data_IF_758097071483
#
_entry.id   IF_758097071483
#
_cell.length_a   1.000
_cell.length_b   1.000
_cell.length_c   1.000
_cell.angle_alpha   90.00
_cell.angle_beta   90.00
_cell.angle_gamma   90.00
#
_symmetry.space_group_name_H-M   'P 1'
#
loop_
_entity.id
_entity.type
_entity.pdbx_description
1 polymer ?
#
# COMPACT_ATOMS: atom_id res chain seq x y z
N UNK A 1 -27.50 -16.58 1.81
CA UNK A 1 -27.20 -16.02 2.56
C UNK A 1 -25.82 -15.62 2.90
N UNK A 2 -25.44 -14.81 3.06
CA UNK A 2 -23.45 -14.38 3.77
C UNK A 2 -23.11 -15.88 4.60
N UNK A 3 -22.05 -16.17 3.65
CA UNK A 3 -20.77 -17.44 5.00
C UNK A 3 -20.25 -16.13 5.97
N UNK A 4 -20.47 -16.30 6.88
CA UNK A 4 -19.78 -15.26 7.82
C UNK A 4 -18.32 -16.71 8.89
N UNK A 5 -17.23 -16.14 8.56
CA UNK A 5 -16.38 -16.48 8.94
C UNK A 5 -15.54 -15.72 9.97
N UNK A 6 -15.83 -15.97 11.12
CA UNK A 6 -15.30 -15.52 12.40
C UNK A 6 -13.77 -16.19 12.87
N UNK A 7 -12.92 -15.96 13.17
CA UNK A 7 -11.54 -16.53 13.36
C UNK A 7 -11.18 -15.43 14.45
N UNK A 8 -11.33 -14.88 16.00
CA UNK A 8 -10.79 -14.05 16.49
C UNK A 8 -9.53 -14.23 17.05
N UNK A 9 -9.07 -15.53 16.60
CA UNK A 9 -8.00 -15.57 17.50
C UNK A 9 -6.80 -16.15 16.19
N UNK A 10 -7.14 -15.88 15.29
CA UNK A 10 -6.47 -15.72 14.12
C UNK A 10 -5.32 -14.84 13.85
N UNK A 11 -4.11 -14.69 14.09
CA UNK A 11 -2.63 -14.13 13.71
C UNK A 11 -2.26 -13.81 12.53
N UNK A 12 -2.19 -14.68 11.74
CA UNK A 12 -1.79 -15.07 10.96
C UNK A 12 -2.58 -15.31 9.86
N UNK A 13 -2.71 -14.97 8.34
CA UNK A 13 -3.32 -15.55 7.14
C UNK A 13 -2.52 -15.90 5.96
N UNK A 14 -2.65 -16.70 5.15
CA UNK A 14 -1.56 -16.86 3.91
C UNK A 14 -2.81 -17.71 2.97
N UNK A 15 -2.65 -17.17 1.87
CA UNK A 15 -3.43 -17.67 0.63
C UNK A 15 -2.50 -17.43 -0.70
N UNK A 16 -2.23 -19.09 -1.05
CA UNK A 16 -1.69 -19.13 -2.56
C UNK A 16 -2.75 -19.57 -3.46
N UNK A 17 -2.67 -19.22 -4.13
CA UNK A 17 -3.90 -19.31 -5.78
C UNK A 17 -5.01 -18.35 -5.98
N UNK A 18 -5.36 -18.92 -7.31
CA UNK A 18 -6.68 -18.14 -7.57
C UNK A 18 -7.59 -17.61 -6.88
N UNK A 19 -8.48 -16.97 -6.48
CA UNK A 19 -9.93 -17.14 -5.92
C UNK A 19 -10.96 -16.67 -7.19
N UNK A 20 -11.21 -18.01 -8.06
CA UNK A 20 -12.20 -18.06 -8.77
C UNK A 20 -13.31 -16.98 -8.23
N UNK A 21 -14.16 -15.88 -8.56
CA UNK A 21 -14.64 -15.31 -8.29
C UNK A 21 -16.10 -15.87 -8.54
N UNK A 22 -16.11 -16.65 -9.29
CA UNK A 22 -17.28 -17.38 -10.03
C UNK A 22 -18.28 -18.00 -8.77
N UNK A 23 -18.21 -18.45 -7.47
CA UNK A 23 -18.98 -18.39 -6.68
C UNK A 23 -18.94 -17.74 -5.24
N UNK A 24 -19.14 -16.72 -5.08
CA UNK A 24 -19.04 -15.35 -3.90
C UNK A 24 -20.16 -16.01 -2.94
N UNK A 25 -20.15 -17.00 -2.07
CA UNK A 25 -21.39 -16.69 -1.33
C UNK A 25 -20.90 -15.15 -0.70
N UNK A 26 -21.39 -14.17 -0.49
CA UNK A 26 -20.67 -12.90 0.39
C UNK A 26 -20.05 -13.37 1.58
N UNK A 27 -18.99 -13.53 1.90
CA UNK A 27 -17.94 -14.11 2.51
C UNK A 27 -17.47 -12.78 3.33
N UNK A 28 -18.02 -12.49 4.22
CA UNK A 28 -17.70 -11.60 5.23
C UNK A 28 -16.43 -12.46 6.74
N UNK A 29 -15.27 -11.66 6.03
CA UNK A 29 -13.68 -12.42 6.75
C UNK A 29 -13.89 -11.43 8.21
N UNK A 30 -13.94 -11.73 9.44
CA UNK A 30 -13.84 -11.18 10.32
C UNK A 30 -12.88 -11.54 11.42
N UNK A 31 -11.42 -10.70 11.05
CA UNK A 31 -10.35 -11.26 11.74
C UNK A 31 -9.57 -10.40 12.52
N UNK A 32 -9.87 -9.69 14.00
CA UNK A 32 -10.16 -8.50 14.74
C UNK A 32 -8.73 -8.61 15.25
N UNK A 33 -8.22 -9.61 15.02
CA UNK A 33 -6.49 -9.83 15.90
C UNK A 33 -5.29 -10.25 14.76
N UNK A 34 -5.81 -10.04 13.26
CA UNK A 34 -4.91 -10.70 12.61
C UNK A 34 -3.81 -9.43 12.07
N UNK A 35 -2.26 -9.89 12.67
CA UNK A 35 -1.11 -9.11 12.68
C UNK A 35 -0.80 -9.23 10.92
N UNK A 36 -0.59 -10.52 10.18
CA UNK A 36 0.09 -10.29 9.12
C UNK A 36 -0.79 -11.35 8.21
N UNK A 37 -0.42 -11.15 7.25
CA UNK A 37 -1.16 -11.85 6.00
C UNK A 37 -0.70 -11.38 4.33
N UNK A 38 -0.37 -12.92 4.03
CA UNK A 38 0.36 -13.26 3.10
C UNK A 38 -0.83 -13.35 1.54
N UNK A 39 -0.15 -12.51 0.66
CA UNK A 39 -1.44 -13.35 0.00
C UNK A 39 -0.55 -13.38 -2.04
N UNK A 40 -0.89 -14.39 -2.36
CA UNK A 40 -0.32 -14.48 -3.78
C UNK A 40 -1.45 -14.89 -4.65
N UNK A 41 -1.46 -14.31 -5.41
CA UNK A 41 -2.79 -13.52 -6.42
C UNK A 41 -2.61 -13.30 -7.66
N UNK A 42 -3.42 -13.79 -8.41
CA UNK A 42 -2.92 -14.12 -9.95
C UNK A 42 -4.36 -12.91 -10.55
N UNK A 43 -5.58 -12.23 -9.75
CA UNK A 43 -6.18 -11.40 -10.09
C UNK A 43 -7.17 -11.12 -8.86
N UNK A 44 -8.34 -10.47 -9.52
CA UNK A 44 -9.47 -10.03 -7.89
C UNK A 44 -8.76 -9.36 -6.78
N UNK A 45 -7.36 -8.84 -6.85
CA UNK A 45 -6.67 -8.48 -5.78
C UNK A 45 -7.46 -7.91 -4.94
N UNK A 46 -8.09 -6.19 -5.27
CA UNK A 46 -8.80 -5.33 -4.79
C UNK A 46 -9.90 -5.97 -4.47
N UNK A 47 -10.63 -6.66 -4.43
CA UNK A 47 -11.69 -7.37 -4.03
C UNK A 47 -11.61 -8.17 -2.74
N UNK A 48 -10.27 -8.71 -2.85
CA UNK A 48 -9.39 -9.50 -1.38
C UNK A 48 -9.17 -9.07 -0.25
N UNK A 49 -8.28 -7.80 -0.93
CA UNK A 49 -7.50 -6.68 0.04
C UNK A 49 -8.35 -5.96 1.47
N UNK A 50 -9.67 -5.81 0.95
CA UNK A 50 -10.37 -5.03 1.44
C UNK A 50 -10.83 -5.65 3.09
N UNK A 51 -11.15 -7.70 2.77
CA UNK A 51 -10.77 -7.94 4.27
C UNK A 51 -9.63 -7.70 5.16
N UNK A 52 -8.88 -7.18 4.46
CA UNK A 52 -7.58 -6.78 5.60
C UNK A 52 -7.01 -5.46 6.34
N UNK A 53 -8.02 -4.60 6.10
CA UNK A 53 -8.01 -3.50 6.49
C UNK A 53 -7.41 -3.11 7.62
N UNK A 54 -7.54 -4.17 8.95
CA UNK A 54 -7.09 -4.49 10.01
C UNK A 54 -6.04 -5.08 10.27
N UNK A 55 -5.14 -5.49 9.00
CA UNK A 55 -3.83 -6.04 9.36
C UNK A 55 -2.89 -5.17 9.75
N UNK A 56 -1.43 -5.40 10.02
CA UNK A 56 -0.27 -4.61 10.74
C UNK A 56 0.79 -4.65 9.60
N UNK A 57 0.87 -6.00 8.94
CA UNK A 57 1.60 -6.12 7.91
C UNK A 57 0.77 -6.82 6.92
N UNK A 58 1.00 -6.74 5.66
CA UNK A 58 0.59 -6.95 4.59
C UNK A 58 1.40 -7.32 3.07
N UNK A 59 2.08 -8.75 3.18
CA UNK A 59 3.22 -9.13 2.36
C UNK A 59 2.30 -9.62 1.04
N UNK A 60 2.90 -9.38 -0.28
CA UNK A 60 2.32 -9.65 -1.50
C UNK A 60 3.16 -10.07 -2.63
N UNK A 61 2.99 -11.19 -3.19
CA UNK A 61 3.21 -11.76 -4.32
C UNK A 61 2.42 -11.22 -5.81
N UNK A 62 2.55 -10.40 -6.29
CA UNK A 62 2.40 -10.23 -7.26
C UNK A 62 2.95 -10.46 -8.56
N UNK A 63 1.97 -11.47 -9.15
CA UNK A 63 2.37 -11.42 -10.81
C UNK A 63 1.90 -10.51 -11.40
N UNK A 64 2.76 -10.66 -12.72
CA UNK A 64 2.50 -9.23 -13.61
C UNK A 64 0.73 -8.53 -14.14
N UNK A 65 -0.47 -9.85 -14.17
CA UNK A 65 -2.06 -9.37 -13.79
C UNK A 65 -2.26 -8.78 -12.54
N UNK A 66 -1.77 -9.06 -11.68
CA UNK A 66 -2.22 -8.63 -10.63
C UNK A 66 -1.37 -7.55 -10.48
N UNK A 67 -0.48 -6.79 -10.80
CA UNK A 67 1.18 -5.80 -10.80
C UNK A 67 -0.13 -4.51 -11.72
N UNK A 68 -0.93 -5.30 -13.20
CA UNK A 68 -1.47 -4.68 -13.94
C UNK A 68 -3.02 -4.14 -13.80
N UNK A 69 -3.24 -5.17 -12.67
CA UNK A 69 -4.27 -4.57 -11.82
C UNK A 69 -4.06 -3.42 -10.97
N UNK A 70 -3.57 -3.63 -10.65
CA UNK A 70 -2.73 -2.74 -8.88
C UNK A 70 -2.28 -1.24 -9.94
N UNK A 71 -1.64 -1.41 -11.22
CA UNK A 71 -1.48 0.17 -12.27
C UNK A 71 -2.88 0.96 -12.49
N UNK A 72 -3.50 0.73 -11.39
CA UNK A 72 -4.71 2.03 -11.95
C UNK A 72 -4.33 3.51 -11.66
N UNK A 73 -5.14 3.61 -12.94
CA UNK A 73 -4.78 5.30 -13.46
C UNK A 73 -5.56 6.48 -12.36
N UNK A 74 -4.91 7.02 -11.59
CA UNK A 74 -5.59 7.91 -10.72
C UNK A 74 -7.08 8.26 -11.13
N UNK A 75 -7.30 8.35 -12.62
CA UNK A 75 -9.00 8.72 -12.28
C UNK A 75 -9.95 7.73 -12.35
N UNK A 76 -9.44 6.51 -12.32
CA UNK A 76 -10.23 5.25 -12.53
C UNK A 76 -10.36 5.40 -10.35
N UNK A 77 -9.38 5.46 -9.75
CA UNK A 77 -9.89 5.61 -8.53
C UNK A 77 -10.88 5.80 -7.77
N UNK A 78 -11.08 7.00 -8.42
CA UNK A 78 -11.99 7.78 -8.17
C UNK A 78 -13.31 7.56 -8.33
N UNK A 79 -13.39 6.65 -9.07
CA UNK A 79 -15.06 6.19 -9.18
C UNK A 79 -14.88 4.64 -8.96
N UNK A 80 -13.82 3.79 -8.74
CA UNK A 80 -13.92 2.76 -8.51
C UNK A 80 -14.41 2.31 -6.38
N UNK A 81 -13.66 2.93 -5.78
CA UNK A 81 -14.12 3.26 -4.43
C UNK A 81 -14.71 4.34 -3.59
N UNK A 82 -15.75 4.52 -3.79
CA UNK A 82 -16.78 5.16 -3.03
C UNK A 82 -16.93 4.84 -1.59
N UNK A 83 -16.07 4.10 -0.63
CA UNK A 83 -15.70 3.95 0.99
C UNK A 83 -14.48 3.16 1.01
N UNK A 84 -14.01 4.18 1.84
CA UNK A 84 -12.59 3.93 2.72
C UNK A 84 -11.59 3.27 2.25
N UNK A 85 -10.58 3.98 2.39
CA UNK A 85 -9.09 3.33 2.38
C UNK A 85 -8.87 2.05 2.70
N UNK A 86 -8.53 1.12 2.03
CA UNK A 86 -8.88 -0.21 1.88
C UNK A 86 -7.90 -1.12 3.24
N UNK A 87 -7.00 -0.21 3.56
CA UNK A 87 -5.78 -0.81 4.57
C UNK A 87 -5.25 0.39 5.34
N UNK A 88 -6.09 0.72 6.19
CA UNK A 88 -6.18 1.92 7.08
C UNK A 88 -5.26 1.82 7.95
N UNK A 89 -4.96 0.20 8.84
CA UNK A 89 -4.19 0.12 9.96
C UNK A 89 -3.36 -0.74 9.13
N UNK A 90 -2.68 -0.40 8.05
CA UNK A 90 -1.45 -1.88 7.90
C UNK A 90 -0.30 -0.31 7.67
N UNK A 91 0.75 -0.90 8.79
CA UNK A 91 2.33 -0.74 8.63
C UNK A 91 2.56 -0.19 7.83
N UNK A 92 2.75 -1.98 7.28
CA UNK A 92 3.92 -2.73 7.16
C UNK A 92 3.22 -3.43 5.65
N UNK A 93 3.88 -2.69 4.62
CA UNK A 93 3.73 -2.99 3.06
C UNK A 93 4.77 -3.71 2.56
N UNK A 94 4.54 -5.15 2.07
CA UNK A 94 5.83 -6.15 1.43
C UNK A 94 5.35 -6.90 0.19
N UNK A 95 6.04 -5.98 -0.80
CA UNK A 95 5.68 -6.39 -1.98
C UNK A 95 6.82 -7.25 -3.19
N UNK A 96 6.14 -8.41 -3.53
CA UNK A 96 7.40 -8.67 -4.30
C UNK A 96 6.42 -9.22 -5.51
N UNK A 97 7.34 -9.07 -6.67
CA UNK A 97 7.18 -8.78 -8.16
C UNK A 97 8.06 -9.35 -8.86
N UNK A 98 7.96 -9.81 -10.20
CA UNK A 98 8.57 -9.95 -11.61
C UNK A 98 8.46 -8.24 -12.41
N UNK A 99 9.52 -7.43 -12.30
CA UNK A 99 9.40 -6.16 -12.73
C UNK A 99 9.93 -5.95 -14.01
N UNK A 100 9.30 -6.82 -15.25
CA UNK A 100 9.77 -7.14 -16.63
C UNK A 100 9.81 -5.70 -17.45
N UNK A 101 9.14 -4.68 -17.14
CA UNK A 101 8.46 -3.63 -17.64
C UNK A 101 8.00 -2.51 -17.00
N UNK A 102 9.64 -2.02 -16.26
CA UNK A 102 8.95 -0.73 -15.52
C UNK A 102 8.28 0.51 -16.37
N UNK A 103 7.27 0.52 -16.70
CA UNK A 103 6.63 2.19 -16.85
C UNK A 103 6.27 3.38 -15.94
N UNK A 104 5.99 3.08 -14.39
CA UNK A 104 6.75 3.59 -13.35
C UNK A 104 6.69 2.89 -12.16
N UNK A 105 8.11 2.73 -11.35
CA UNK A 105 7.95 2.38 -9.96
C UNK A 105 7.22 3.72 -8.84
N UNK A 106 6.76 4.45 -9.48
CA UNK A 106 6.51 5.56 -9.01
C UNK A 106 4.74 5.40 -8.91
N UNK A 107 4.19 5.04 -10.05
CA UNK A 107 2.51 4.39 -9.91
C UNK A 107 2.43 3.28 -9.04
N UNK A 108 3.33 2.45 -8.93
CA UNK A 108 3.36 1.52 -7.90
C UNK A 108 2.88 2.06 -6.27
N UNK A 109 4.16 2.75 -6.19
CA UNK A 109 4.34 3.50 -4.87
C UNK A 109 2.68 4.55 -4.44
N UNK A 110 2.82 5.55 -5.58
CA UNK A 110 1.49 5.96 -5.66
C UNK A 110 0.06 5.23 -5.34
N UNK A 111 0.16 4.41 -5.49
CA UNK A 111 -1.36 3.24 -5.70
C UNK A 111 -1.26 2.49 -4.11
N UNK A 112 -0.05 2.25 -3.61
CA UNK A 112 0.34 1.45 -2.53
C UNK A 112 -0.41 2.65 -1.33
N UNK A 113 0.40 3.82 -1.49
CA UNK A 113 0.34 4.71 -0.49
C UNK A 113 -1.23 5.39 -0.64
N UNK A 114 -2.16 5.01 -1.84
CA UNK A 114 -3.54 5.25 -1.98
C UNK A 114 -4.43 3.93 -1.48
N UNK A 115 -3.82 2.94 -1.01
CA UNK A 115 -4.49 1.59 -0.46
C UNK A 115 -4.52 1.56 0.89
N UNK A 116 -3.09 2.15 1.60
CA UNK A 116 -2.47 2.08 2.85
C UNK A 116 -2.25 3.71 3.01
N UNK A 117 -3.15 4.59 3.62
CA UNK A 117 -2.41 6.01 3.37
C UNK A 117 -1.62 6.44 4.16
N UNK A 118 -1.61 5.47 5.51
CA UNK A 118 -0.39 5.98 6.39
C UNK A 118 0.68 4.83 7.11
N UNK A 119 1.25 3.69 6.15
CA UNK A 119 2.05 2.93 6.25
C UNK A 119 3.38 3.86 6.67
N UNK A 120 3.92 2.81 7.71
CA UNK A 120 5.24 2.83 7.87
C UNK A 120 6.78 2.65 7.05
N UNK A 121 6.56 1.44 6.42
CA UNK A 121 7.43 0.99 6.09
C UNK A 121 6.11 0.51 4.25
N UNK A 122 7.48 0.95 3.41
CA UNK A 122 6.73 -0.50 1.85
C UNK A 122 8.41 -0.86 1.71
N UNK A 123 8.27 -2.36 1.73
CA UNK A 123 9.34 -2.97 0.96
C UNK A 123 9.10 -3.61 -0.21
N UNK A 124 10.12 -3.63 -1.01
CA UNK A 124 9.72 -4.09 -2.60
C UNK A 124 10.85 -4.72 -2.93
N UNK A 125 10.71 -5.98 -3.11
CA UNK A 125 11.47 -7.23 -3.66
C UNK A 125 11.14 -7.18 -5.22
N UNK A 126 12.06 -6.99 -6.04
CA UNK A 126 11.94 -7.27 -8.02
C UNK A 126 12.83 -8.65 -7.63
N UNK A 127 11.96 -9.59 -7.88
CA UNK A 127 12.78 -10.80 -7.81
C UNK A 127 13.87 -11.18 -9.46
N UNK A 128 13.49 -10.60 -10.37
CA UNK A 128 14.36 -10.39 -11.46
C UNK A 128 15.91 -9.74 -11.60
N UNK A 129 15.77 -8.58 -10.41
CA UNK A 129 16.74 -7.78 -9.84
C UNK A 129 17.54 -8.62 -8.93
N UNK A 130 17.34 -8.98 -8.10
CA UNK A 130 17.93 -10.12 -6.96
C UNK A 130 18.40 -11.74 -7.30
N UNK A 131 17.91 -12.38 -8.69
CA UNK A 131 18.48 -13.25 -9.17
C UNK A 131 19.97 -13.06 -9.70
N UNK A 132 20.76 -11.96 -9.61
CA UNK A 132 22.03 -11.64 -10.08
C UNK A 132 23.07 -12.51 -9.49
N UNK A 133 23.49 -13.84 -9.38
CA UNK A 133 24.44 -14.76 -8.54
C UNK A 133 25.16 -13.89 -7.66
N UNK A 134 25.08 -14.59 -6.40
CA UNK A 134 25.72 -14.09 -5.58
C UNK A 134 25.76 -13.27 -4.40
N UNK A 135 24.74 -12.44 -4.28
CA UNK A 135 24.84 -11.11 -3.25
C UNK A 135 23.94 -11.55 -3.00
N UNK A 136 23.41 -11.21 -1.59
CA UNK A 136 22.45 -11.17 -0.72
C UNK A 136 21.45 -10.06 -1.30
N UNK A 137 20.19 -10.47 -1.34
CA UNK A 137 19.13 -10.29 -1.93
C UNK A 137 18.43 -8.38 -1.40
N UNK A 138 18.71 -7.78 -2.01
CA UNK A 138 18.88 -6.53 -1.73
C UNK A 138 17.04 -5.65 -1.67
N UNK A 139 16.48 -5.87 -1.14
CA UNK A 139 15.29 -5.74 -0.66
C UNK A 139 15.35 -3.85 -0.63
N UNK A 140 14.56 -3.28 -1.45
CA UNK A 140 14.46 -1.98 -1.30
C UNK A 140 13.22 -1.39 -0.47
N UNK A 141 13.48 -0.35 0.42
CA UNK A 141 12.84 -0.08 1.39
C UNK A 141 12.45 1.56 1.63
N UNK A 142 11.89 1.81 1.83
CA UNK A 142 10.52 2.80 1.86
C UNK A 142 10.27 3.35 3.64
N UNK A 143 10.90 4.04 4.13
CA UNK A 143 10.36 4.09 5.24
C UNK A 143 9.84 5.81 5.61
N UNK A 144 8.72 6.11 6.06
CA UNK A 144 7.54 6.90 5.86
C UNK A 144 7.60 7.64 7.60
N UNK A 145 7.85 8.79 7.99
CA UNK A 145 7.48 9.24 9.35
C UNK A 145 6.90 10.39 8.92
N UNK A 146 6.04 10.41 9.96
CA UNK A 146 4.85 11.33 10.03
C UNK A 146 4.74 12.18 11.29
N UNK A 147 4.75 13.28 10.62
CA UNK A 147 4.47 14.20 12.02
C UNK A 147 3.19 14.13 12.98
N UNK A 148 3.49 14.54 14.22
CA UNK A 148 2.21 15.16 15.16
C UNK A 148 1.32 16.35 14.38
N UNK A 149 0.07 15.89 13.54
CA UNK A 149 -0.40 17.16 12.87
C UNK A 149 -0.86 17.81 14.26
N UNK A 150 -0.46 19.43 14.57
CA UNK A 150 -0.74 19.80 15.43
C UNK A 150 -2.43 20.08 15.10
N UNK A 151 -2.88 19.65 14.99
CA UNK A 151 -4.70 20.01 14.88
C UNK A 151 -5.13 18.80 15.41
N UNK A 152 -5.67 19.14 16.89
CA UNK A 152 -7.30 18.77 17.08
C UNK A 152 -7.84 20.97 17.08
N UNK A 153 -7.17 21.39 16.32
CA UNK A 153 -7.68 22.82 16.23
C UNK A 153 -8.30 23.30 14.50
N UNK A 154 -9.39 23.40 14.98
CA UNK A 154 -10.47 24.21 13.69
C UNK A 154 -9.92 25.17 12.97
N UNK A 155 -8.76 25.18 12.19
CA UNK A 155 -7.98 26.23 11.22
C UNK A 155 -6.90 25.49 10.66
N UNK A 156 -7.14 25.16 9.62
CA UNK A 156 -7.60 25.89 8.17
C UNK A 156 -8.09 24.83 6.73
N UNK A 157 -9.49 24.90 6.91
CA UNK A 157 -10.04 23.94 5.96
C UNK A 157 -10.36 23.90 4.36
N UNK A 158 -9.90 24.73 4.06
CA UNK A 158 -9.64 25.41 2.77
C UNK A 158 -8.84 25.03 1.84
N UNK A 159 -7.75 24.40 2.35
CA UNK A 159 -7.00 23.70 1.28
C UNK A 159 -6.82 21.77 1.65
N UNK A 160 -8.01 21.32 2.68
CA UNK A 160 -7.99 20.02 2.50
C UNK A 160 -9.61 19.23 2.16
N UNK A 161 -10.44 19.92 0.91
CA UNK A 161 -11.26 19.54 -0.04
C UNK A 161 -11.50 18.69 -0.50
N UNK A 162 -9.92 18.64 -1.23
CA UNK A 162 -10.37 17.27 -2.10
C UNK A 162 -9.80 16.03 -1.74
N UNK A 163 -8.32 15.91 -0.80
CA UNK A 163 -8.05 15.10 -0.21
C UNK A 163 -8.86 14.01 0.46
N UNK A 164 -9.92 14.55 1.62
CA UNK A 164 -9.88 13.96 3.10
C UNK A 164 -11.06 14.54 2.90
N UNK A 165 -12.01 14.91 2.11
CA UNK A 165 -13.44 14.95 2.69
C UNK A 165 -13.89 13.65 2.76
N UNK A 166 -13.89 12.25 1.91
CA UNK A 166 -14.26 11.35 2.42
C UNK A 166 -14.18 10.42 3.49
N UNK A 167 -12.99 10.81 4.47
CA UNK A 167 -11.98 10.65 5.38
C UNK A 167 -11.34 11.13 6.65
N UNK A 168 -12.67 11.44 7.49
CA UNK A 168 -12.42 13.10 8.03
C UNK A 168 -11.41 11.97 9.53
N UNK A 169 -11.25 11.00 9.64
CA UNK A 169 -10.61 10.02 10.52
C UNK A 169 -8.70 9.77 9.87
N UNK A 170 -8.38 9.51 9.52
CA UNK A 170 -7.34 9.03 8.33
C UNK A 170 -6.23 10.12 8.33
N UNK A 171 -5.20 9.61 9.16
CA UNK A 171 -4.02 10.57 8.74
C UNK A 171 -3.93 10.26 7.13
N UNK A 172 -3.74 11.08 6.53
CA UNK A 172 -2.84 11.25 5.05
C UNK A 172 -1.48 11.49 4.74
N UNK A 173 -0.96 10.39 4.08
CA UNK A 173 0.63 10.88 3.96
C UNK A 173 0.76 12.35 2.99
N UNK A 174 -0.16 12.90 2.17
CA UNK A 174 -0.19 14.12 1.77
C UNK A 174 0.07 14.84 2.82
N UNK A 175 -0.47 15.07 3.69
CA UNK A 175 0.13 15.86 4.60
C UNK A 175 0.36 15.95 5.83
N UNK A 176 0.57 14.51 6.18
CA UNK A 176 0.76 14.20 7.89
C UNK A 176 2.90 13.63 7.60
N UNK A 177 2.75 13.03 6.04
CA UNK A 177 4.18 12.67 5.73
C UNK A 177 5.64 13.75 5.84
N UNK A 178 6.72 13.67 7.00
CA UNK A 178 7.26 14.41 7.59
C UNK A 178 8.91 14.68 6.91
N UNK A 179 9.17 12.91 6.78
CA UNK A 179 10.58 12.62 6.69
C UNK A 179 10.12 10.79 5.40
N UNK A 180 10.96 11.21 4.68
CA UNK A 180 11.40 10.06 3.79
C UNK A 180 12.52 9.35 3.61
N UNK A 181 12.85 7.83 3.97
CA UNK A 181 14.01 7.14 4.14
C UNK A 181 13.80 6.41 3.09
N UNK A 182 14.70 6.37 2.10
CA UNK A 182 14.92 5.29 0.55
C UNK A 182 16.11 4.34 0.68
N UNK A 183 15.92 3.39 0.89
CA UNK A 183 16.71 2.36 0.84
C UNK A 183 17.61 1.62 0.23
N UNK A 184 18.50 1.38 -0.40
CA UNK A 184 18.57 -0.35 -1.61
C UNK A 184 18.15 0.07 -2.75
N UNK A 185 17.62 1.57 -3.46
CA UNK A 185 16.85 1.83 -4.61
C UNK A 185 18.35 1.86 -5.52
N UNK A 186 17.81 1.99 -6.95
CA UNK A 186 18.87 2.45 -7.64
C UNK A 186 19.08 3.55 -8.09
N UNK A 187 19.96 4.23 -9.04
CA UNK A 187 19.97 5.35 -8.72
C UNK A 187 19.20 6.00 -9.91
N UNK A 188 18.63 5.06 -11.06
CA UNK A 188 17.28 5.56 -11.50
C UNK A 188 16.50 6.14 -11.00
N UNK A 189 15.98 5.40 -10.03
CA UNK A 189 14.46 5.24 -9.32
C UNK A 189 14.71 6.07 -7.91
N UNK A 190 15.84 6.04 -7.94
CA UNK A 190 15.75 7.49 -6.10
C UNK A 190 15.19 9.12 -6.41
N UNK A 191 15.71 10.08 -8.36
CA UNK A 191 15.42 11.03 -8.23
C UNK A 191 13.89 11.12 -8.76
N UNK A 192 13.03 9.72 -9.22
CA UNK A 192 11.83 9.83 -9.41
C UNK A 192 11.19 9.91 -8.45
N UNK A 193 11.24 8.87 -6.93
CA UNK A 193 10.64 9.01 -5.65
C UNK A 193 11.13 10.62 -4.93
N UNK A 194 12.19 10.86 -5.03
CA UNK A 194 12.22 11.95 -4.81
C UNK A 194 11.58 13.54 -4.92
N UNK A 195 11.58 13.82 -6.44
CA UNK A 195 10.38 14.01 -6.93
C UNK A 195 9.13 13.50 -6.42
N UNK A 196 8.55 12.63 -7.11
CA UNK A 196 6.87 12.41 -6.63
C UNK A 196 6.90 12.36 -5.20
N UNK A 197 7.90 12.59 -3.84
CA UNK A 197 7.37 12.83 -2.53
C UNK A 197 7.40 14.56 -2.39
N UNK A 198 8.61 15.09 -3.33
CA UNK A 198 8.48 16.53 -2.71
C UNK A 198 7.09 17.24 -3.32
N UNK A 199 6.91 16.50 -4.64
CA UNK A 199 5.59 17.03 -5.64
C UNK A 199 4.28 17.09 -4.32
N UNK A 200 4.53 15.69 -3.92
CA UNK A 200 2.76 15.66 -3.30
C UNK A 200 2.82 15.55 -2.24
N UNK A 201 3.53 15.30 -0.98
CA UNK A 201 3.75 15.94 0.12
C UNK A 201 3.86 17.02 0.91
N UNK A 202 3.20 17.66 1.60
CA UNK A 202 2.90 19.01 1.55
C UNK A 202 3.67 19.49 3.26
N UNK A 203 3.49 18.30 3.81
CA UNK A 203 4.76 18.57 4.86
C UNK A 203 6.16 18.21 5.01
N UNK A 204 6.42 17.77 3.74
CA UNK A 204 7.90 16.97 3.55
C UNK A 204 9.10 17.82 3.92
N UNK A 205 9.54 17.77 4.78
CA UNK A 205 11.03 18.45 5.22
C UNK A 205 12.15 17.84 4.76
N UNK A 206 11.95 16.74 4.56
CA UNK A 206 13.66 15.74 4.52
C UNK A 206 13.35 14.76 3.75
N UNK A 207 14.34 14.32 2.96
CA UNK A 207 14.21 13.09 1.97
C UNK A 207 15.99 12.21 2.49
N UNK A 208 15.70 11.12 3.08
CA UNK A 208 16.99 10.55 3.29
C UNK A 208 17.28 9.28 2.24
N UNK A 209 18.69 9.24 1.66
CA UNK A 209 18.73 7.77 0.86
C UNK A 209 20.16 7.25 1.31
N UNK A 210 20.08 6.07 1.67
CA UNK A 210 20.71 5.23 1.95
C UNK A 210 21.54 4.18 1.17
#
# INVERSE_FOLDING_TARGET
MPVEIEAPNLVSFTNKGSLQADSSPSLALIFPNINEVYLELDSNLMDFIRFFGHCKTLSMFLTEPALEELAYPKQQRRTIITSTPVLYAVNHLEITAQFRKFSSFVELVDTLLWLAPHPETIYIDDVLSNNRLGTEPKLSKIKLHYGTSASGSKAEAEDCETCCTLFPTAKCWRHCLTEVTLEEFNKYIHPKLHDFFMENASQLSKITVL
#
